data_IF_473703547875
#
_entry.id   IF_473703547875
#
_cell.length_a   1.000
_cell.length_b   1.000
_cell.length_c   1.000
_cell.angle_alpha   90.00
_cell.angle_beta   90.00
_cell.angle_gamma   90.00
#
_symmetry.space_group_name_H-M   'P 1'
#
loop_
_entity.id
_entity.type
_entity.pdbx_description
1 polymer ?
#
# COMPACT_ATOMS: atom_id res chain seq x y z
N UNK A 1 8.38 -0.92 -26.30
CA UNK A 1 7.16 -1.15 -25.05
C UNK A 1 7.32 -0.47 -23.70
N UNK A 2 7.04 1.03 -23.53
CA UNK A 2 7.68 1.41 -22.77
C UNK A 2 6.98 1.46 -21.19
N UNK A 3 7.35 0.92 -20.33
CA UNK A 3 6.78 0.94 -18.82
C UNK A 3 7.41 2.08 -18.15
N UNK A 4 6.15 3.13 -18.54
CA UNK A 4 5.93 4.45 -17.30
C UNK A 4 5.49 3.74 -16.24
N UNK A 5 7.05 4.13 -14.94
CA UNK A 5 6.73 4.40 -13.62
C UNK A 5 6.38 5.17 -13.44
N UNK A 6 4.52 5.39 -12.87
CA UNK A 6 4.30 6.58 -12.45
C UNK A 6 4.63 6.63 -11.12
N UNK A 7 5.74 7.56 -10.66
CA UNK A 7 6.53 7.49 -9.40
C UNK A 7 5.87 9.23 -9.24
N UNK A 8 4.59 9.18 -8.30
CA UNK A 8 4.36 10.39 -7.94
C UNK A 8 5.20 10.90 -7.32
N UNK A 9 5.65 12.18 -7.06
CA UNK A 9 6.73 12.76 -5.99
C UNK A 9 6.25 13.07 -4.56
N UNK A 10 6.37 12.74 -3.84
CA UNK A 10 5.83 13.01 -2.36
C UNK A 10 5.76 11.27 -1.69
N UNK A 11 5.48 10.04 -2.10
CA UNK A 11 5.19 8.95 -0.45
C UNK A 11 6.63 7.83 -1.30
N UNK A 12 7.47 8.30 -0.65
CA UNK A 12 8.65 7.60 -0.74
C UNK A 12 8.14 6.17 0.45
N UNK A 13 8.70 4.87 -0.35
CA UNK A 13 8.72 3.93 0.24
C UNK A 13 9.44 3.70 1.67
N UNK A 14 8.82 3.64 2.38
CA UNK A 14 9.27 3.28 4.16
C UNK A 14 9.81 2.41 4.21
N UNK A 15 11.36 2.12 4.30
CA UNK A 15 11.49 0.43 4.43
C UNK A 15 12.28 0.15 6.01
N UNK A 16 11.74 -0.72 6.54
CA UNK A 16 12.70 -1.30 7.61
C UNK A 16 13.03 -2.70 7.91
N UNK A 17 13.88 -3.08 8.81
CA UNK A 17 14.61 -4.46 8.90
C UNK A 17 14.99 -4.39 10.28
N UNK A 18 14.95 -5.99 10.55
CA UNK A 18 15.44 -6.20 11.98
C UNK A 18 16.59 -7.35 11.60
N UNK A 19 17.45 -7.55 13.26
CA UNK A 19 18.44 -8.18 12.92
C UNK A 19 18.30 -9.55 11.99
N UNK A 20 17.24 -10.55 12.29
CA UNK A 20 17.06 -11.09 11.39
C UNK A 20 16.68 -11.29 9.71
N UNK A 21 17.38 -10.16 9.02
CA UNK A 21 17.21 -9.51 7.83
C UNK A 21 15.89 -9.99 7.44
N UNK A 22 14.84 -9.73 8.50
CA UNK A 22 13.28 -9.40 7.88
C UNK A 22 12.80 -8.23 7.73
N UNK A 23 12.73 -8.04 6.36
CA UNK A 23 12.77 -6.50 5.96
C UNK A 23 10.66 -6.38 6.31
N UNK A 24 10.70 -4.82 5.68
CA UNK A 24 9.22 -4.60 5.26
C UNK A 24 9.07 -3.21 4.82
N UNK A 25 8.56 -3.23 3.37
CA UNK A 25 8.22 -2.22 3.14
C UNK A 25 6.83 -1.92 2.78
N UNK A 26 6.58 -0.39 2.87
CA UNK A 26 5.34 -0.01 3.16
C UNK A 26 5.36 1.16 2.26
N UNK A 27 4.06 0.94 1.68
CA UNK A 27 4.12 1.91 0.26
C UNK A 27 2.68 2.42 0.53
N UNK A 28 2.26 3.78 0.08
CA UNK A 28 1.05 4.52 0.56
C UNK A 28 0.98 5.09 -1.26
N UNK A 29 -0.24 4.36 -1.53
CA UNK A 29 -0.93 4.63 -3.25
C UNK A 29 -2.07 4.79 -3.00
N UNK A 30 -2.27 6.08 -4.13
CA UNK A 30 -3.52 6.76 -4.38
C UNK A 30 -4.01 6.10 -5.30
N UNK A 31 -5.58 5.74 -5.07
CA UNK A 31 -6.23 4.53 -5.56
C UNK A 31 -7.19 5.62 -7.00
N UNK A 32 -8.27 4.90 -7.58
CA UNK A 32 -8.85 5.67 -8.76
C UNK A 32 -9.78 6.77 -8.37
N UNK A 33 -10.06 6.68 -7.01
CA UNK A 33 -11.12 7.45 -6.41
C UNK A 33 -10.57 9.05 -5.49
N UNK A 34 -9.15 8.87 -5.66
CA UNK A 34 -8.52 9.62 -5.34
C UNK A 34 -8.02 9.55 -3.70
N UNK A 35 -8.56 8.47 -3.04
CA UNK A 35 -8.09 7.94 -1.57
C UNK A 35 -7.19 7.50 -1.78
N UNK A 36 -6.55 7.08 -0.80
CA UNK A 36 -4.94 6.29 -0.50
C UNK A 36 -5.22 4.97 0.20
N UNK A 37 -4.37 3.99 0.03
CA UNK A 37 -4.41 2.67 0.41
C UNK A 37 -2.59 2.65 1.10
N UNK A 38 -2.64 2.00 2.17
CA UNK A 38 -1.34 1.41 2.61
C UNK A 38 -1.13 -0.08 2.17
N UNK A 39 0.21 -0.27 1.57
CA UNK A 39 0.33 -1.49 1.34
C UNK A 39 1.28 -2.18 2.17
N UNK A 40 1.69 -2.68 2.99
CA UNK A 40 2.91 -3.27 3.34
C UNK A 40 3.04 -4.70 3.47
N UNK A 41 4.68 -4.92 2.49
CA UNK A 41 4.84 -6.04 2.30
C UNK A 41 6.18 -6.25 3.27
N UNK A 42 6.50 -7.78 3.68
CA UNK A 42 6.82 -8.48 4.93
C UNK A 42 7.90 -9.87 4.46
N UNK A 43 9.18 -9.97 4.58
CA UNK A 43 9.58 -11.35 4.18
C UNK A 43 11.45 -11.12 4.24
N UNK A 44 12.00 -12.26 3.62
CA UNK A 44 13.67 -12.10 3.53
C UNK A 44 14.05 -11.13 2.33
N UNK A 45 14.84 -10.54 2.50
CA UNK A 45 15.73 -9.70 1.19
C UNK A 45 15.97 -10.40 -0.20
N UNK A 46 15.77 -12.12 -0.15
CA UNK A 46 16.12 -12.30 -1.42
C UNK A 46 15.39 -12.76 -2.33
N UNK A 47 13.71 -12.54 -1.80
CA UNK A 47 12.56 -13.45 -2.21
C UNK A 47 11.13 -12.59 -2.27
N UNK A 48 10.11 -12.83 -3.21
CA UNK A 48 8.98 -12.16 -3.27
C UNK A 48 8.58 -11.93 -1.51
N UNK A 49 7.80 -10.90 -1.58
CA UNK A 49 7.60 -10.77 0.02
C UNK A 49 6.61 -11.76 0.31
N UNK A 50 6.63 -12.31 1.34
CA UNK A 50 5.63 -13.46 2.18
C UNK A 50 4.80 -12.97 2.63
N UNK A 51 4.37 -11.52 3.34
CA UNK A 51 3.36 -11.11 3.74
C UNK A 51 2.85 -10.23 2.77
N UNK A 52 1.68 -10.00 2.56
CA UNK A 52 0.70 -8.56 2.04
C UNK A 52 -0.11 -8.55 2.99
N UNK A 53 0.09 -7.29 3.93
CA UNK A 53 -0.85 -6.20 4.09
C UNK A 53 -1.50 -5.29 3.82
N UNK A 54 -2.84 -4.75 3.74
CA UNK A 54 -3.60 -3.58 3.14
C UNK A 54 -4.20 -2.72 3.93
N UNK A 55 -4.38 -1.84 4.59
CA UNK A 55 -5.13 -0.75 4.94
C UNK A 55 -5.62 0.35 3.96
N UNK A 56 -6.80 1.06 4.39
CA UNK A 56 -7.47 1.78 4.17
C UNK A 56 -8.89 1.21 3.25
N UNK A 57 -9.80 2.71 2.69
CA UNK A 57 -9.30 3.53 2.15
C UNK A 57 -9.23 4.53 3.17
N UNK A 58 -7.91 5.54 2.70
CA UNK A 58 -7.52 6.76 3.57
C UNK A 58 -7.88 7.43 2.71
N UNK A 59 -9.05 9.02 3.23
CA UNK A 59 -9.66 9.71 2.27
C UNK A 59 -8.58 11.11 2.07
N UNK A 60 -7.52 11.28 2.92
CA UNK A 60 -6.73 12.02 2.46
C UNK A 60 -4.91 11.59 2.70
N UNK A 61 -3.91 12.09 1.85
CA UNK A 61 -2.96 11.82 1.83
C UNK A 61 -2.31 11.52 3.66
N UNK A 62 -2.39 12.43 4.58
CA UNK A 62 -1.99 12.74 5.02
C UNK A 62 -2.73 11.60 6.82
N UNK A 63 -3.76 11.11 6.77
CA UNK A 63 -4.17 9.86 7.04
C UNK A 63 -3.14 8.67 6.61
N UNK A 64 -3.17 8.15 5.63
CA UNK A 64 -2.43 7.34 5.06
C UNK A 64 -0.71 7.52 5.75
N UNK A 65 -0.19 8.75 5.57
CA UNK A 65 1.23 8.70 6.26
C UNK A 65 1.20 8.88 7.77
N UNK A 66 0.05 9.20 8.32
CA UNK A 66 -0.18 8.86 10.14
C UNK A 66 -0.24 7.38 10.17
N UNK A 67 -1.30 6.60 9.62
CA UNK A 67 -0.70 5.08 9.87
C UNK A 67 0.23 4.58 9.71
N UNK A 68 1.28 4.90 8.51
CA UNK A 68 2.06 4.36 8.43
C UNK A 68 3.15 4.56 9.51
N UNK A 69 3.41 6.18 9.76
CA UNK A 69 4.43 6.46 11.03
C UNK A 69 3.60 5.45 12.20
N UNK A 70 2.11 5.44 12.38
CA UNK A 70 2.24 4.52 13.82
C UNK A 70 2.90 3.08 13.27
N UNK A 71 2.53 2.38 12.28
CA UNK A 71 3.00 1.66 12.17
C UNK A 71 4.60 1.21 12.36
N UNK A 72 5.12 2.18 11.61
CA UNK A 72 6.46 2.11 11.76
C UNK A 72 7.27 2.02 13.43
N UNK A 73 6.26 2.99 13.95
CA UNK A 73 6.88 3.11 15.58
C UNK A 73 6.63 1.56 16.36
N UNK A 74 5.16 1.19 16.11
CA UNK A 74 5.49 -0.28 16.34
C UNK A 74 6.34 -1.32 16.21
N UNK A 75 6.64 -1.18 14.75
CA UNK A 75 7.95 -2.01 14.30
C UNK A 75 8.86 -1.87 14.80
N UNK A 76 9.41 -0.34 15.01
CA UNK A 76 10.12 0.15 15.88
C UNK A 76 10.79 -0.44 17.36
N UNK A 77 9.47 -0.54 18.01
CA UNK A 77 9.64 -1.38 19.21
C UNK A 77 9.48 -2.32 19.15
N UNK A 78 9.65 -3.73 18.25
CA UNK A 78 9.57 -4.85 17.95
C UNK A 78 11.53 -5.35 17.57
N UNK A 79 11.84 -4.35 17.18
CA UNK A 79 13.74 -3.99 17.07
C UNK A 79 13.77 -4.14 15.48
N UNK A 80 12.67 -3.19 14.82
CA UNK A 80 13.20 -3.05 13.34
C UNK A 80 13.54 -1.56 13.29
N UNK A 81 14.89 -1.32 12.55
CA UNK A 81 15.02 -0.12 12.30
C UNK A 81 14.87 0.47 10.94
N UNK A 82 14.66 1.36 11.00
CA UNK A 82 14.35 2.13 9.57
C UNK A 82 15.21 2.40 8.51
N UNK A 83 15.68 1.89 7.51
CA UNK A 83 16.74 1.98 6.31
C UNK A 83 16.23 3.26 5.34
N UNK A 84 17.30 4.08 5.42
CA UNK A 84 17.50 5.41 4.70
C UNK A 84 17.75 5.26 3.47
N UNK A 85 19.07 4.86 3.01
CA UNK A 85 19.50 4.65 2.04
C UNK A 85 19.70 3.25 1.52
N UNK A 86 18.16 2.56 1.72
CA UNK A 86 17.84 1.76 0.84
C UNK A 86 16.84 1.35 -0.32
N UNK A 87 16.80 1.09 -1.33
CA UNK A 87 15.74 0.66 -2.24
C UNK A 87 14.55 0.00 -2.41
N UNK A 88 13.54 0.02 -3.07
CA UNK A 88 12.57 -0.61 -2.82
C UNK A 88 13.03 -2.08 -3.70
N UNK A 89 12.70 -3.43 -3.47
CA UNK A 89 12.94 -4.24 -4.02
C UNK A 89 11.37 -5.03 -4.38
N UNK A 90 10.17 -4.64 -3.57
CA UNK A 90 8.79 -5.84 -3.76
C UNK A 90 8.09 -4.43 -4.52
N UNK A 91 8.41 -3.16 -5.07
CA UNK A 91 7.68 -2.27 -6.36
C UNK A 91 6.38 -2.72 -6.47
N UNK A 92 6.75 -3.74 -7.35
CA UNK A 92 6.25 -4.98 -8.12
C UNK A 92 4.89 -5.33 -8.11
N UNK A 93 5.18 -5.92 -6.85
CA UNK A 93 4.47 -6.72 -5.88
C UNK A 93 3.38 -5.61 -5.30
N UNK A 94 3.68 -4.82 -4.84
CA UNK A 94 2.96 -3.54 -4.38
C UNK A 94 2.18 -3.15 -5.23
N UNK A 95 2.28 -3.18 -6.27
CA UNK A 95 1.41 -2.70 -7.99
C UNK A 95 0.38 -3.47 -7.90
N UNK A 96 0.59 -4.55 -8.05
CA UNK A 96 -0.15 -5.83 -8.53
C UNK A 96 -1.00 -6.02 -7.30
N UNK A 97 -0.89 -6.07 -5.41
CA UNK A 97 -1.40 -5.59 -4.62
C UNK A 97 -2.48 -5.01 -5.03
N UNK A 98 -2.19 -3.39 -5.16
CA UNK A 98 -3.15 -2.14 -5.42
C UNK A 98 -4.36 -2.49 -6.51
N UNK A 99 -3.72 -2.83 -7.42
CA UNK A 99 -4.97 -3.65 -8.98
C UNK A 99 -5.51 -4.33 -8.28
N UNK A 100 -5.03 -5.49 -7.69
CA UNK A 100 -6.40 -6.77 -6.93
C UNK A 100 -7.68 -5.88 -6.29
N UNK A 101 -7.34 -5.17 -5.34
CA UNK A 101 -8.29 -3.97 -4.72
C UNK A 101 -8.70 -3.39 -5.24
N UNK A 102 -8.50 -2.43 -6.81
CA UNK A 102 -9.06 -1.71 -7.29
C UNK A 102 -10.18 -2.61 -7.87
N UNK A 103 -9.37 -3.76 -8.65
CA UNK A 103 -10.40 -4.35 -9.30
C UNK A 103 -11.64 -4.96 -8.52
N UNK A 104 -11.27 -5.45 -7.00
CA UNK A 104 -12.29 -6.26 -6.55
C UNK A 104 -13.11 -4.81 -5.89
N UNK A 105 -12.88 -3.73 -5.86
CA UNK A 105 -13.77 -2.60 -5.58
C UNK A 105 -14.80 -2.24 -6.31
N UNK A 106 -13.95 -2.11 -7.77
CA UNK A 106 -15.17 -1.75 -9.22
C UNK A 106 -15.91 -3.04 -9.15
N UNK A 107 -15.63 -4.16 -9.24
CA UNK A 107 -16.49 -5.53 -9.05
C UNK A 107 -17.58 -5.50 -7.84
N UNK A 108 -17.46 -5.17 -6.82
CA UNK A 108 -18.05 -5.01 -5.75
C UNK A 108 -18.85 -3.26 -5.78
N UNK A 109 -18.87 -2.74 -6.56
CA UNK A 109 -19.71 -1.14 -7.01
C UNK A 109 -20.96 -1.40 -7.62
N UNK A 110 -22.17 -1.83 -6.39
CA UNK A 110 -23.47 -2.13 -6.73
C UNK A 110 -23.64 -1.29 -7.72
N UNK A 111 -24.84 -1.18 -8.65
CA UNK A 111 -25.66 -0.36 -9.38
C UNK A 111 -26.94 0.23 -8.26
N UNK A 112 -26.34 1.34 -7.58
CA UNK A 112 -27.24 1.92 -6.49
C UNK A 112 -28.12 2.80 -7.51
N UNK A 113 -28.09 2.70 -8.48
CA UNK A 113 -28.62 3.71 -9.60
C UNK A 113 -30.50 3.84 -9.00
N UNK A 114 -31.24 4.57 -8.12
CA UNK A 114 -32.30 4.32 -8.41
C UNK A 114 -33.35 4.94 -8.89
N UNK A 115 -33.78 3.64 -10.18
CA UNK A 115 -34.67 4.10 -11.30
C UNK A 115 -36.16 4.49 -10.41
N UNK A 116 -36.59 5.84 -11.31
CA UNK A 116 -38.23 6.35 -10.74
C UNK A 116 -39.44 4.81 -10.57
N UNK A 117 -39.08 4.06 -11.63
CA UNK A 117 -39.86 2.79 -11.98
C UNK A 117 -39.57 1.82 -10.40
N UNK A 118 -38.54 1.60 -9.45
CA UNK A 118 -38.24 1.10 -8.96
C UNK A 118 -39.39 1.40 -7.82
N UNK A 119 -40.10 2.26 -7.81
CA UNK A 119 -41.48 2.58 -6.71
C UNK A 119 -42.78 3.12 -7.48
N UNK A 120 -42.84 2.88 -8.74
CA UNK A 120 -44.06 3.00 -9.53
C UNK A 120 -44.91 1.62 -10.27
#
# INVERSE_FOLDING_TARGET
>A
MKLQYDSQPGTETLILENERLWRVEMFLKRNEDDTYSLVALSGINSRPAELTKLQGPYQILEQGVAARSAIARQLQNKGFSVQIDQHSIWQLQAQKAIQSVRQQRADSQGNYAFHPDDVL
#
